data_IF_699310840967
#
_entry.id   IF_699310840967
#
_cell.length_a   1.000
_cell.length_b   1.000
_cell.length_c   1.000
_cell.angle_alpha   90.00
_cell.angle_beta   90.00
_cell.angle_gamma   90.00
#
_symmetry.space_group_name_H-M   'P 1'
#
loop_
_entity.id
_entity.type
_entity.pdbx_description
1 polymer ?
#
# COMPACT_ATOMS: atom_id res chain seq x y z
N UNK A 1 78.89 -80.14 -32.67
CA UNK A 1 77.70 -80.06 -31.93
C UNK A 1 77.56 -78.13 -31.80
N UNK A 2 76.48 -77.54 -31.40
CA UNK A 2 75.97 -76.37 -31.34
C UNK A 2 76.06 -76.45 -29.47
N UNK A 3 76.54 -75.79 -28.73
CA UNK A 3 76.63 -75.72 -27.38
C UNK A 3 75.01 -74.66 -27.25
N UNK A 4 74.21 -74.59 -26.47
CA UNK A 4 73.24 -74.18 -25.96
C UNK A 4 73.54 -73.72 -24.45
N UNK A 5 72.91 -72.55 -23.67
CA UNK A 5 72.70 -71.99 -22.33
C UNK A 5 71.20 -72.94 -22.11
N UNK A 6 71.39 -73.40 -20.92
CA UNK A 6 70.21 -74.03 -20.38
C UNK A 6 69.93 -72.45 -19.09
N UNK A 7 68.76 -72.71 -18.39
CA UNK A 7 68.63 -72.05 -17.98
C UNK A 7 69.47 -71.34 -16.54
N UNK A 8 70.08 -72.32 -16.04
CA UNK A 8 71.42 -71.82 -15.08
C UNK A 8 72.33 -71.08 -15.82
N UNK A 9 72.73 -71.31 -17.40
CA UNK A 9 73.63 -70.31 -18.16
C UNK A 9 72.80 -68.96 -18.35
N UNK A 10 71.65 -68.95 -18.82
CA UNK A 10 71.25 -67.80 -19.05
C UNK A 10 70.82 -67.05 -17.43
N UNK A 11 70.59 -67.68 -16.43
CA UNK A 11 70.98 -66.65 -15.19
C UNK A 11 71.90 -65.81 -14.70
N UNK A 12 73.05 -66.19 -15.11
CA UNK A 12 74.67 -66.53 -15.08
C UNK A 12 74.99 -65.40 -16.11
N UNK A 13 74.28 -65.74 -17.61
CA UNK A 13 74.81 -64.30 -18.61
C UNK A 13 74.17 -63.15 -17.96
N UNK A 14 72.91 -63.25 -17.55
CA UNK A 14 72.04 -61.91 -17.32
C UNK A 14 72.63 -61.48 -15.99
N UNK A 15 73.08 -62.01 -14.99
CA UNK A 15 73.85 -61.49 -13.66
C UNK A 15 74.68 -60.30 -14.11
N UNK A 16 75.75 -60.82 -14.81
CA UNK A 16 76.78 -60.35 -15.48
C UNK A 16 76.53 -59.27 -16.48
N UNK A 17 75.66 -59.11 -16.87
CA UNK A 17 74.88 -58.16 -17.74
C UNK A 17 74.76 -56.98 -16.81
N UNK A 18 74.13 -57.47 -16.14
CA UNK A 18 73.62 -56.23 -14.98
C UNK A 18 74.67 -55.84 -14.08
N UNK A 19 75.39 -56.57 -14.03
CA UNK A 19 76.81 -55.87 -13.06
C UNK A 19 77.85 -55.12 -14.12
N UNK A 20 77.49 -55.14 -14.91
CA UNK A 20 78.18 -54.32 -16.00
C UNK A 20 77.50 -53.24 -16.34
N UNK A 21 76.28 -53.32 -16.27
CA UNK A 21 75.69 -51.97 -16.77
C UNK A 21 75.67 -51.20 -15.12
N UNK A 22 75.25 -51.36 -14.22
CA UNK A 22 75.72 -50.91 -12.84
C UNK A 22 77.08 -50.46 -12.68
N UNK A 23 78.23 -51.44 -13.46
CA UNK A 23 79.36 -50.70 -13.17
C UNK A 23 79.95 -49.38 -13.78
N UNK A 24 79.11 -49.16 -15.29
CA UNK A 24 79.15 -48.41 -15.88
C UNK A 24 78.05 -47.19 -15.49
N UNK A 25 77.54 -47.52 -14.50
CA UNK A 25 76.79 -46.08 -13.99
C UNK A 25 75.26 -45.79 -14.43
N UNK A 26 75.08 -47.01 -16.04
CA UNK A 26 74.02 -46.79 -16.73
C UNK A 26 72.78 -47.11 -15.67
N UNK A 27 72.99 -48.20 -14.80
CA UNK A 27 72.01 -48.54 -13.84
C UNK A 27 71.85 -48.55 -12.64
N UNK A 28 71.87 -47.00 -11.83
CA UNK A 28 71.91 -47.14 -10.76
C UNK A 28 71.07 -48.17 -9.69
N UNK A 29 71.47 -48.16 -8.03
CA UNK A 29 70.72 -49.10 -7.15
C UNK A 29 68.72 -48.22 -7.03
N UNK A 30 68.89 -47.01 -7.60
CA UNK A 30 67.91 -46.16 -7.46
C UNK A 30 66.78 -47.00 -8.33
N UNK A 31 67.45 -46.79 -9.84
CA UNK A 31 66.80 -47.81 -11.14
C UNK A 31 66.23 -48.79 -10.84
N UNK A 32 67.44 -49.67 -10.43
CA UNK A 32 66.72 -51.12 -10.35
C UNK A 32 65.87 -51.13 -9.35
N UNK A 33 65.92 -50.36 -8.18
CA UNK A 33 64.51 -50.15 -7.20
C UNK A 33 63.54 -49.85 -7.69
N UNK A 34 63.93 -49.15 -8.86
CA UNK A 34 62.36 -48.61 -9.43
C UNK A 34 62.11 -49.49 -11.01
N UNK A 35 62.68 -50.25 -11.12
CA UNK A 35 62.46 -51.25 -12.21
C UNK A 35 61.91 -52.19 -11.50
N UNK A 36 62.22 -52.98 -10.33
CA UNK A 36 61.76 -54.15 -10.18
C UNK A 36 60.23 -53.79 -9.42
N UNK A 37 60.32 -52.66 -8.90
CA UNK A 37 58.83 -52.23 -8.44
C UNK A 37 57.84 -51.65 -9.25
N UNK A 38 58.01 -51.43 -10.59
CA UNK A 38 56.92 -51.08 -11.40
C UNK A 38 56.20 -52.37 -11.35
N UNK A 39 55.27 -51.91 -11.32
CA UNK A 39 54.15 -52.99 -11.37
C UNK A 39 54.05 -53.20 -12.99
N UNK A 40 53.87 -54.61 -13.77
CA UNK A 40 53.46 -54.78 -15.00
C UNK A 40 52.70 -53.97 -15.87
N UNK A 41 52.07 -52.94 -15.43
CA UNK A 41 51.41 -51.95 -16.17
C UNK A 41 51.65 -50.45 -15.13
N UNK A 42 52.19 -50.33 -14.47
CA UNK A 42 52.36 -48.80 -13.85
C UNK A 42 52.87 -47.38 -15.03
N UNK A 43 51.65 -46.80 -14.74
CA UNK A 43 51.91 -45.60 -15.90
C UNK A 43 51.85 -44.86 -14.96
N UNK A 44 52.85 -43.65 -14.93
CA UNK A 44 53.07 -41.97 -14.91
C UNK A 44 51.70 -41.36 -15.24
N UNK A 45 51.63 -40.36 -13.68
CA UNK A 45 50.82 -39.72 -13.29
C UNK A 45 48.60 -40.39 -13.41
N UNK A 46 49.15 -41.00 -11.99
CA UNK A 46 47.46 -41.27 -11.61
C UNK A 46 46.93 -40.14 -10.74
N UNK A 47 45.72 -39.23 -11.24
CA UNK A 47 45.52 -38.03 -10.18
C UNK A 47 45.06 -38.64 -8.85
N UNK A 48 45.58 -38.44 -7.77
CA UNK A 48 44.84 -39.35 -6.48
C UNK A 48 43.34 -38.54 -6.26
N UNK A 49 42.82 -37.77 -6.35
CA UNK A 49 42.32 -36.41 -5.70
C UNK A 49 42.01 -35.26 -6.66
N UNK A 50 40.66 -34.96 -6.85
CA UNK A 50 40.33 -33.68 -7.47
C UNK A 50 38.83 -33.29 -6.97
N UNK A 51 38.78 -32.03 -6.24
CA UNK A 51 37.89 -31.60 -5.56
C UNK A 51 37.30 -30.45 -6.64
N UNK A 52 35.80 -29.98 -6.55
CA UNK A 52 35.06 -29.08 -6.79
C UNK A 52 34.21 -28.33 -5.67
N UNK A 53 34.47 -27.15 -5.51
CA UNK A 53 33.42 -26.20 -4.05
C UNK A 53 33.92 -27.32 -2.96
N UNK A 54 34.90 -28.07 -2.79
CA UNK A 54 34.56 -28.65 -1.38
C UNK A 54 34.17 -30.49 -1.68
N UNK A 55 34.06 -30.64 -2.72
CA UNK A 55 33.54 -31.80 -3.21
C UNK A 55 34.32 -32.90 -4.24
N UNK A 56 34.68 -34.19 -3.45
CA UNK A 56 35.75 -34.96 -4.30
C UNK A 56 35.22 -35.41 -5.56
N UNK A 57 35.44 -34.93 -7.01
CA UNK A 57 34.99 -35.80 -8.06
C UNK A 57 35.72 -37.10 -8.22
N UNK A 58 34.85 -38.06 -9.29
CA UNK A 58 35.08 -39.43 -9.53
C UNK A 58 36.36 -39.01 -10.93
N UNK A 59 37.29 -39.81 -10.58
CA UNK A 59 38.37 -40.13 -11.72
C UNK A 59 37.88 -41.45 -13.00
N UNK A 60 37.63 -41.53 -13.70
CA UNK A 60 37.34 -42.65 -14.88
C UNK A 60 38.61 -42.92 -15.22
N UNK A 61 39.38 -42.24 -15.62
CA UNK A 61 40.73 -42.32 -16.31
C UNK A 61 41.96 -40.88 -16.36
N UNK A 62 42.57 -40.78 -17.28
CA UNK A 62 43.50 -39.96 -17.92
C UNK A 62 42.81 -38.43 -17.60
N UNK A 63 41.38 -38.39 -17.73
CA UNK A 63 40.62 -37.55 -17.96
C UNK A 63 39.38 -37.33 -16.57
N UNK A 64 39.30 -35.87 -16.11
CA UNK A 64 38.51 -35.49 -15.11
C UNK A 64 37.25 -35.05 -15.79
N UNK A 65 36.15 -35.23 -15.53
CA UNK A 65 34.84 -34.53 -15.77
C UNK A 65 33.94 -33.75 -14.60
N UNK A 66 34.56 -32.19 -14.81
CA UNK A 66 34.26 -31.23 -13.68
C UNK A 66 32.82 -30.31 -14.02
N UNK A 67 31.42 -31.00 -13.80
CA UNK A 67 30.39 -30.33 -13.49
C UNK A 67 30.42 -29.13 -12.98
N UNK A 68 30.73 -27.85 -13.81
CA UNK A 68 30.77 -26.46 -13.09
C UNK A 68 29.35 -26.03 -13.24
N UNK A 69 28.25 -25.68 -12.61
CA UNK A 69 27.25 -25.41 -13.39
C UNK A 69 27.29 -24.54 -14.18
N UNK A 70 27.44 -24.04 -15.69
CA UNK A 70 27.27 -23.67 -16.93
C UNK A 70 26.12 -22.50 -17.02
N UNK A 71 24.72 -22.88 -16.70
CA UNK A 71 23.55 -22.49 -16.34
C UNK A 71 23.44 -21.07 -16.60
N UNK A 72 22.78 -19.90 -17.19
CA UNK A 72 22.52 -18.49 -17.26
C UNK A 72 23.15 -17.64 -15.67
N UNK A 73 22.59 -18.23 -14.88
CA UNK A 73 22.55 -17.93 -13.58
C UNK A 73 23.86 -17.79 -13.19
N UNK A 74 24.85 -19.06 -13.18
CA UNK A 74 25.79 -19.02 -12.43
C UNK A 74 27.15 -18.20 -12.65
N UNK A 75 26.79 -17.32 -13.64
CA UNK A 75 27.78 -16.30 -14.10
C UNK A 75 27.30 -14.64 -13.75
N UNK A 76 26.09 -14.73 -12.42
CA UNK A 76 25.73 -13.78 -11.94
C UNK A 76 26.31 -13.45 -10.49
N UNK A 77 26.54 -12.11 -9.90
CA UNK A 77 26.65 -12.14 -8.92
C UNK A 77 25.65 -11.63 -7.86
N UNK A 78 24.92 -11.36 -8.65
CA UNK A 78 22.92 -11.09 -8.27
C UNK A 78 21.99 -11.46 -8.92
N UNK A 79 21.07 -11.98 -8.80
CA UNK A 79 20.05 -12.45 -9.38
C UNK A 79 18.77 -11.46 -9.55
N UNK A 80 18.39 -10.90 -10.32
CA UNK A 80 17.10 -9.64 -10.28
C UNK A 80 16.08 -10.03 -11.11
N UNK A 81 15.23 -9.42 -11.66
CA UNK A 81 13.99 -9.20 -12.22
C UNK A 81 14.05 -10.06 -13.60
N UNK A 82 14.78 -9.76 -14.39
CA UNK A 82 15.16 -10.24 -15.38
C UNK A 82 15.52 -11.06 -15.83
N UNK A 83 15.84 -12.24 -14.45
CA UNK A 83 16.20 -13.50 -14.66
C UNK A 83 15.15 -14.51 -13.94
N UNK A 84 13.70 -13.93 -13.82
CA UNK A 84 12.94 -14.51 -13.22
C UNK A 84 12.02 -14.96 -14.44
N UNK A 85 11.23 -15.83 -14.47
CA UNK A 85 10.81 -16.24 -15.71
C UNK A 85 9.41 -15.72 -15.83
N UNK A 86 8.93 -15.20 -17.35
CA UNK A 86 7.87 -15.17 -17.65
C UNK A 86 6.92 -14.73 -16.68
N UNK A 87 6.32 -16.01 -16.16
CA UNK A 87 4.90 -15.89 -15.49
C UNK A 87 5.15 -15.22 -13.91
N UNK A 88 6.51 -15.39 -13.64
CA UNK A 88 6.59 -14.74 -12.57
C UNK A 88 6.73 -13.15 -12.01
N UNK A 89 7.68 -12.88 -13.11
CA UNK A 89 7.75 -11.59 -13.57
C UNK A 89 6.89 -11.02 -14.07
N UNK A 90 5.59 -11.38 -14.49
CA UNK A 90 4.52 -10.51 -14.82
C UNK A 90 3.09 -10.60 -13.62
N UNK A 91 3.70 -11.60 -12.66
CA UNK A 91 2.83 -11.44 -11.44
C UNK A 91 3.37 -10.15 -10.46
N UNK A 92 4.67 -9.95 -10.17
CA UNK A 92 5.46 -8.70 -10.17
C UNK A 92 5.42 -7.83 -10.31
N UNK A 93 5.05 -7.43 -11.43
CA UNK A 93 5.26 -6.43 -12.49
C UNK A 93 3.33 -5.87 -12.45
N UNK A 94 2.57 -7.29 -12.28
CA UNK A 94 1.69 -6.82 -12.03
C UNK A 94 0.66 -6.11 -11.05
N UNK A 95 1.56 -6.51 -9.68
CA UNK A 95 1.08 -5.91 -8.24
C UNK A 95 2.02 -4.19 -8.29
N UNK A 96 2.75 -4.19 -8.64
CA UNK A 96 3.53 -2.47 -8.67
C UNK A 96 2.74 -2.23 -9.55
N UNK A 97 2.21 -1.90 -10.49
CA UNK A 97 2.07 -0.68 -11.67
C UNK A 97 0.51 -0.41 -11.82
N UNK A 98 -0.50 -1.38 -11.27
CA UNK A 98 -1.58 -1.75 -12.01
C UNK A 98 -2.78 -0.37 -11.35
N UNK A 99 -2.90 0.55 -10.51
CA UNK A 99 -4.01 0.98 -9.97
C UNK A 99 -4.02 2.18 -9.33
N UNK A 100 -4.48 3.33 -9.88
CA UNK A 100 -4.74 4.66 -9.22
C UNK A 100 -5.67 4.53 -8.58
N UNK A 101 -6.42 3.39 -8.40
CA UNK A 101 -7.69 3.01 -7.17
C UNK A 101 -7.47 2.21 -6.01
N UNK A 102 -8.08 2.42 -4.90
CA UNK A 102 -8.14 1.29 -4.31
C UNK A 102 -8.53 -0.21 -4.42
N UNK A 103 -9.87 -0.13 -5.42
CA UNK A 103 -9.96 -1.52 -5.96
C UNK A 103 -9.00 -1.87 -6.65
N UNK A 104 -8.57 -1.60 -7.35
CA UNK A 104 -7.13 -2.23 -8.02
C UNK A 104 -5.78 -2.20 -7.30
N UNK A 105 -5.93 -2.29 -6.49
CA UNK A 105 -5.05 -2.91 -5.22
C UNK A 105 -5.53 -3.82 -4.68
N UNK A 106 -6.89 -4.28 -4.99
CA UNK A 106 -7.93 -5.13 -4.08
C UNK A 106 -7.74 -4.81 -2.61
N UNK A 107 -8.39 -3.21 -2.56
CA UNK A 107 -9.09 -2.90 -1.31
C UNK A 107 -10.20 -3.14 -1.53
N UNK A 108 -11.25 -3.70 -0.97
CA UNK A 108 -12.64 -3.98 -0.83
C UNK A 108 -13.47 -3.29 0.03
N UNK A 109 -13.00 -2.72 1.37
CA UNK A 109 -13.89 -2.43 2.26
C UNK A 109 -13.60 -1.15 2.63
N UNK A 110 -13.01 -0.25 1.40
CA UNK A 110 -13.06 1.35 1.36
C UNK A 110 -14.40 2.22 1.05
N UNK A 111 -14.62 2.69 1.80
CA UNK A 111 -16.08 3.80 1.19
C UNK A 111 -15.57 4.03 -0.14
N UNK A 112 -16.68 4.12 -0.87
CA UNK A 112 -16.39 5.17 -2.17
C UNK A 112 -16.85 5.91 -1.73
N UNK A 113 -16.16 7.32 -3.15
CA UNK A 113 -16.78 8.83 -3.44
C UNK A 113 -18.40 9.13 -2.86
N UNK A 114 -19.48 8.13 -3.48
CA UNK A 114 -20.68 8.25 -3.40
C UNK A 114 -21.34 7.80 -2.11
N UNK A 115 -20.87 6.74 -1.31
CA UNK A 115 -21.54 6.40 -0.02
C UNK A 115 -21.20 7.66 0.64
N UNK A 116 -19.97 8.22 0.86
CA UNK A 116 -19.04 9.13 1.51
C UNK A 116 -19.86 10.47 1.08
N UNK A 117 -20.44 11.12 -0.01
CA UNK A 117 -21.07 12.22 -0.28
C UNK A 117 -22.23 11.51 0.21
N UNK A 118 -23.20 10.65 0.17
CA UNK A 118 -24.66 10.33 1.13
C UNK A 118 -24.39 10.43 2.37
N UNK A 119 -23.57 10.10 3.39
CA UNK A 119 -23.56 9.94 4.44
C UNK A 119 -23.39 11.65 5.36
N UNK A 120 -22.75 12.13 4.33
CA UNK A 120 -22.14 13.43 4.80
C UNK A 120 -23.86 14.67 4.33
N UNK A 121 -24.75 14.14 3.14
CA UNK A 121 -25.76 14.94 2.96
C UNK A 121 -26.97 14.57 3.56
N UNK A 122 -26.61 13.04 4.42
CA UNK A 122 -27.70 12.93 5.06
C UNK A 122 -27.19 13.57 6.54
N UNK A 123 -26.52 13.53 6.77
CA UNK A 123 -25.76 14.19 8.58
C UNK A 123 -26.14 15.64 8.09
N UNK A 124 -26.21 16.23 7.59
CA UNK A 124 -26.29 17.56 6.95
C UNK A 124 -27.67 18.29 6.92
N UNK A 125 -28.52 17.19 6.27
CA UNK A 125 -29.92 17.76 5.63
C UNK A 125 -30.93 18.24 6.82
N UNK A 126 -30.59 17.59 8.18
CA UNK A 126 -31.68 17.64 9.61
C UNK A 126 -30.91 18.74 10.51
N UNK A 127 -29.93 19.50 10.05
CA UNK A 127 -29.29 20.59 10.76
C UNK A 127 -29.47 21.85 10.31
N UNK A 128 -29.66 23.36 11.11
CA UNK A 128 -30.01 23.91 11.16
C UNK A 128 -28.53 24.65 10.77
N UNK A 129 -28.11 25.57 9.00
CA UNK A 129 -27.23 25.94 8.74
C UNK A 129 -26.80 27.57 8.86
N UNK A 130 -26.35 27.89 9.80
CA UNK A 130 -26.49 29.26 10.02
C UNK A 130 -25.96 29.92 9.57
N UNK A 131 -26.44 31.40 8.70
CA UNK A 131 -25.77 32.29 7.34
C UNK A 131 -25.47 33.03 7.87
N UNK A 132 -25.60 33.70 9.00
CA UNK A 132 -25.17 34.77 9.18
C UNK A 132 -26.25 35.92 9.86
N UNK A 133 -26.22 37.01 9.76
CA UNK A 133 -27.19 38.10 10.14
C UNK A 133 -27.17 38.95 8.79
N UNK A 134 -28.36 39.57 8.13
CA UNK A 134 -28.83 39.96 7.08
C UNK A 134 -30.20 41.21 7.26
N UNK A 135 -29.78 41.98 6.73
CA UNK A 135 -31.19 42.76 6.42
C UNK A 135 -32.45 42.11 6.06
N UNK A 136 -34.20 42.11 6.61
CA UNK A 136 -35.09 41.74 5.99
C UNK A 136 -34.87 41.90 3.96
N UNK A 137 -34.92 43.04 3.70
CA UNK A 137 -34.44 42.95 2.05
C UNK A 137 -33.20 42.52 1.60
N UNK A 138 -32.66 41.90 2.16
CA UNK A 138 -31.74 40.84 1.23
C UNK A 138 -31.99 39.34 2.09
N UNK A 139 -32.65 38.88 2.27
CA UNK A 139 -33.01 37.98 2.67
C UNK A 139 -33.07 37.21 1.19
N UNK A 140 -32.20 35.62 0.97
CA UNK A 140 -32.32 34.79 -0.25
C UNK A 140 -33.67 34.88 -1.07
N UNK A 141 -33.82 34.91 -2.20
CA UNK A 141 -34.98 34.67 -3.18
C UNK A 141 -34.74 33.55 -4.00
N UNK A 142 -33.15 33.00 -4.17
CA UNK A 142 -33.04 31.93 -4.65
C UNK A 142 -31.81 31.20 -4.16
N UNK A 143 -31.73 29.59 -4.64
CA UNK A 143 -30.63 28.75 -4.12
C UNK A 143 -30.57 28.82 -2.43
N UNK A 144 -31.72 28.89 -1.58
CA UNK A 144 -31.78 28.87 -0.23
C UNK A 144 -31.81 26.97 -0.72
N UNK A 145 -31.61 26.34 0.99
CA UNK A 145 -31.44 25.07 0.97
C UNK A 145 -31.84 24.70 2.44
N UNK A 146 -33.41 23.94 2.36
CA UNK A 146 -33.76 23.49 3.51
C UNK A 146 -32.92 23.59 4.81
N UNK A 147 -33.30 23.85 5.94
CA UNK A 147 -32.14 24.28 7.13
C UNK A 147 -31.32 25.81 7.53
N UNK A 148 -31.34 26.24 5.99
CA UNK A 148 -30.75 27.11 6.10
C UNK A 148 -31.42 28.23 7.22
N UNK A 149 -30.55 29.04 7.88
CA UNK A 149 -30.81 30.15 9.00
C UNK A 149 -30.35 31.15 8.87
N UNK A 150 -31.28 32.47 8.85
CA UNK A 150 -30.44 33.80 8.88
C UNK A 150 -31.11 34.62 10.59
N UNK A 151 -30.35 36.00 11.37
CA UNK A 151 -30.70 36.46 11.81
C UNK A 151 -31.00 37.82 10.94
N UNK A 152 -32.61 38.16 11.08
CA UNK A 152 -32.90 39.09 10.61
C UNK A 152 -32.50 40.89 11.39
N UNK A 153 -31.98 41.70 11.10
CA UNK A 153 -31.49 42.68 11.70
C UNK A 153 -32.60 43.48 11.84
N UNK A 154 -33.83 43.67 10.99
CA UNK A 154 -34.20 45.00 10.81
C UNK A 154 -35.48 44.48 11.48
N UNK A 155 -36.73 45.21 11.58
CA UNK A 155 -37.86 44.81 12.11
C UNK A 155 -38.62 44.61 11.10
N UNK A 156 -39.62 43.47 10.25
CA UNK A 156 -39.85 43.70 8.88
C UNK A 156 -41.44 42.83 9.27
N UNK A 157 -42.23 42.81 8.26
CA UNK A 157 -43.49 41.95 7.49
C UNK A 157 -42.89 40.47 6.55
N UNK A 158 -43.50 39.94 7.30
CA UNK A 158 -43.54 38.47 6.14
C UNK A 158 -43.98 38.52 5.14
N UNK A 159 -43.36 38.34 4.03
CA UNK A 159 -44.25 38.62 2.87
C UNK A 159 -44.45 37.04 1.99
N UNK A 160 -45.12 36.62 1.27
CA UNK A 160 -45.32 35.25 0.57
C UNK A 160 -44.36 34.38 0.43
N UNK A 161 -43.18 34.72 0.71
CA UNK A 161 -42.03 33.92 0.64
C UNK A 161 -41.94 33.24 1.97
N UNK A 162 -42.57 33.84 2.72
CA UNK A 162 -42.80 32.84 4.37
C UNK A 162 -43.84 31.49 3.88
N UNK A 163 -43.75 31.18 4.96
CA UNK A 163 -44.52 29.64 4.91
C UNK A 163 -46.21 30.39 5.45
N UNK A 164 -47.75 29.84 5.05
CA UNK A 164 -48.63 30.83 4.64
C UNK A 164 -49.41 31.07 6.47
N UNK A 165 -48.64 30.49 6.94
CA UNK A 165 -49.63 31.10 8.35
C UNK A 165 -48.62 32.11 8.91
N UNK A 166 -47.42 32.82 8.23
CA UNK A 166 -46.31 33.71 8.76
C UNK A 166 -47.03 34.83 8.05
N UNK A 167 -47.38 34.95 6.86
CA UNK A 167 -47.43 36.09 5.68
C UNK A 167 -47.91 37.07 6.23
N UNK A 168 -47.78 38.49 6.21
CA UNK A 168 -48.72 39.59 6.75
C UNK A 168 -48.57 39.86 8.33
N UNK A 169 -47.05 38.74 9.17
CA UNK A 169 -47.12 39.34 10.34
C UNK A 169 -45.93 40.02 10.87
N UNK A 170 -45.91 41.12 11.88
CA UNK A 170 -44.90 41.31 12.16
C UNK A 170 -43.96 40.67 13.23
N UNK A 171 -42.57 41.19 12.71
CA UNK A 171 -41.43 40.60 13.56
C UNK A 171 -40.27 41.99 13.89
N UNK A 172 -40.37 41.65 15.36
CA UNK A 172 -38.92 42.55 15.47
C UNK A 172 -37.56 42.11 14.78
N UNK A 173 -36.55 43.23 14.98
CA UNK A 173 -35.44 42.79 14.63
C UNK A 173 -34.59 42.21 15.49
N UNK A 174 -33.56 40.97 15.14
CA UNK A 174 -33.23 39.98 15.92
C UNK A 174 -34.04 38.61 15.39
N UNK A 175 -34.96 38.83 14.96
CA UNK A 175 -35.98 37.24 14.48
C UNK A 175 -35.44 36.62 13.82
N UNK A 176 -34.63 34.97 13.90
CA UNK A 176 -33.91 34.04 13.26
C UNK A 176 -35.35 33.77 12.68
N UNK A 177 -35.16 33.53 11.07
CA UNK A 177 -35.72 32.53 10.19
C UNK A 177 -34.91 31.58 9.75
N UNK A 178 -35.73 30.22 9.42
CA UNK A 178 -34.90 29.17 8.46
C UNK A 178 -35.99 28.84 7.20
N UNK A 179 -35.41 28.50 6.42
CA UNK A 179 -35.71 28.30 5.20
C UNK A 179 -36.15 26.65 4.86
N UNK A 180 -37.04 26.52 4.87
CA UNK A 180 -38.02 24.82 4.43
C UNK A 180 -38.63 24.74 3.29
N UNK A 181 -39.17 23.41 2.81
CA UNK A 181 -39.45 23.12 2.04
C UNK A 181 -40.86 23.59 1.28
N UNK A 182 -41.18 24.49 2.33
CA UNK A 182 -42.68 25.43 2.07
C UNK A 182 -42.30 27.02 2.14
N UNK A 183 -40.96 27.15 2.09
CA UNK A 183 -40.63 28.60 2.57
C UNK A 183 -40.07 29.22 3.49
N UNK A 184 -39.48 30.20 3.89
CA UNK A 184 -39.00 31.14 4.98
C UNK A 184 -40.19 30.50 6.20
N UNK A 185 -39.82 29.94 7.21
CA UNK A 185 -40.23 30.10 8.95
C UNK A 185 -39.59 30.93 9.82
N UNK A 186 -40.74 31.70 10.90
CA UNK A 186 -39.98 31.95 11.79
C UNK A 186 -39.99 31.26 12.76
N UNK A 187 -38.62 31.37 13.63
CA UNK A 187 -38.18 30.36 14.99
C UNK A 187 -38.72 31.30 16.25
N UNK A 188 -39.19 32.52 16.10
CA UNK A 188 -39.83 33.29 16.90
C UNK A 188 -41.36 33.02 17.44
N UNK A 189 -41.56 32.43 18.57
CA UNK A 189 -42.88 32.72 19.01
C UNK A 189 -43.42 33.95 18.81
N UNK A 190 -44.84 33.83 18.20
CA UNK A 190 -45.53 35.28 18.29
C UNK A 190 -46.33 35.30 19.33
N UNK A 191 -46.08 36.33 20.40
CA UNK A 191 -46.82 37.39 21.40
C UNK A 191 -48.05 37.65 20.74
N UNK A 192 -49.23 37.06 20.76
CA UNK A 192 -50.77 37.51 20.61
C UNK A 192 -50.59 38.68 22.20
N UNK A 193 -50.79 40.01 22.07
CA UNK A 193 -51.24 41.01 22.81
C UNK A 193 -52.84 41.54 22.46
N UNK A 194 -53.07 41.40 21.53
CA UNK A 194 -54.79 41.38 21.31
C UNK A 194 -55.73 41.60 22.58
N UNK A 195 -55.87 40.52 23.25
CA UNK A 195 -56.38 40.38 24.57
C UNK A 195 -56.02 41.74 25.28
N UNK A 196 -55.13 42.77 25.59
CA UNK A 196 -54.50 43.20 26.21
C UNK A 196 -54.54 44.74 25.66
N UNK A 197 -54.89 45.86 26.30
CA UNK A 197 -55.05 46.97 25.85
C UNK A 197 -54.06 47.81 25.87
N UNK A 198 -53.98 48.32 24.32
CA UNK A 198 -52.41 49.21 24.37
C UNK A 198 -52.49 50.23 24.96
N UNK A 199 -51.04 51.03 25.37
CA UNK A 199 -51.02 52.06 26.48
C UNK A 199 -51.64 53.73 25.23
N UNK A 200 -51.76 53.32 24.45
CA UNK A 200 -52.28 54.24 23.62
C UNK A 200 -53.51 54.70 23.89
N UNK A 201 -54.60 52.83 24.18
CA UNK A 201 -56.15 53.09 24.40
C UNK A 201 -56.09 53.32 25.96
N UNK A 202 -55.32 53.35 26.92
CA UNK A 202 -55.75 53.81 28.27
C UNK A 202 -56.42 55.34 28.30
N UNK A 203 -57.69 55.83 27.89
CA UNK A 203 -57.97 57.44 28.66
C UNK A 203 -57.49 57.22 30.28
N UNK A 204 -56.97 58.20 30.25
CA UNK A 204 -57.05 59.07 31.96
C UNK A 204 -58.60 59.17 32.11
N UNK A 205 -58.92 58.75 33.53
CA UNK A 205 -60.15 58.96 34.29
C UNK A 205 -60.25 60.42 34.71
N UNK A 206 -61.59 61.03 33.69
CA UNK A 206 -62.23 62.44 34.17
C UNK A 206 -62.46 62.68 35.20
N UNK A 207 -62.08 64.07 35.58
CA UNK A 207 -62.53 64.85 36.76
C UNK A 207 -63.77 64.18 37.46
N UNK A 208 -64.79 64.51 36.55
CA UNK A 208 -66.36 64.06 36.66
C UNK A 208 -66.39 62.50 36.89
N UNK A 209 -65.74 61.42 36.70
CA UNK A 209 -65.53 60.09 37.10
C UNK A 209 -64.96 59.84 38.25
N UNK A 210 -63.89 60.34 38.60
CA UNK A 210 -63.55 60.73 40.12
C UNK A 210 -64.38 61.12 41.12
N UNK A 211 -65.12 61.78 41.39
CA UNK A 211 -66.47 62.77 41.87
C UNK A 211 -67.33 61.79 41.77
N UNK A 212 -67.77 60.77 40.87
CA UNK A 212 -69.20 59.84 40.86
C UNK A 212 -68.31 59.16 41.60
N UNK A 213 -67.03 58.57 41.72
CA UNK A 213 -66.63 57.30 42.42
C UNK A 213 -66.75 57.42 44.02
N UNK A 214 -65.74 59.12 44.40
CA UNK A 214 -65.78 59.86 46.00
C UNK A 214 -67.02 60.11 46.57
N UNK A 215 -68.10 59.64 45.94
CA UNK A 215 -69.34 59.98 46.77
C UNK A 215 -70.11 59.15 47.51
N UNK A 216 -68.67 57.62 47.93
CA UNK A 216 -69.31 57.18 49.41
C UNK A 216 -68.72 57.56 50.46
#
# INVERSE_FOLDING_TARGET
MGKKLDATGLTQVWARIKENFVNKGVLTDELIDKLQNMSENGEENVIESVSVNGVTCAITNKGINIVIPDGALAALDEVGTENLSTALAALINGKADKATTLGGYGITDAYTKTQTDNAIKQAVTGVYKVKGSTAFANLPTQNMAAGDVYNITDAFTATDAFVAGESGKQYPAGTNVVYTDSGWDVMAGTYDFSDFMLKSELEDITEDEIRAICVL
#
